data_IF_556103927168
#
_entry.id   IF_556103927168
#
_cell.length_a   1.000
_cell.length_b   1.000
_cell.length_c   1.000
_cell.angle_alpha   90.00
_cell.angle_beta   90.00
_cell.angle_gamma   90.00
#
_symmetry.space_group_name_H-M   'P 1'
#
loop_
_entity.id
_entity.type
_entity.pdbx_description
1 polymer ?
#
# COMPACT_ATOMS: atom_id res chain seq x y z
N UNK A 1 -4.42 23.64 12.93
CA UNK A 1 -6.03 23.60 11.41
C UNK A 1 -5.55 23.69 10.43
N UNK A 2 -5.95 22.64 9.73
CA UNK A 2 -6.00 23.08 8.63
C UNK A 2 -7.41 23.24 7.34
N UNK A 3 -7.25 24.43 7.07
CA UNK A 3 -8.23 24.47 6.40
C UNK A 3 -9.44 24.38 5.47
N UNK A 4 -10.48 24.01 6.25
CA UNK A 4 -11.75 23.15 6.07
C UNK A 4 -12.14 22.72 4.34
N UNK A 5 -11.21 24.04 3.36
CA UNK A 5 -11.05 23.80 1.87
C UNK A 5 -10.64 22.59 1.13
N UNK A 6 -9.42 22.08 2.00
CA UNK A 6 -8.41 21.53 1.39
C UNK A 6 -8.76 20.65 1.74
N UNK A 7 -9.78 19.91 2.51
CA UNK A 7 -10.19 18.58 3.00
C UNK A 7 -10.85 17.53 1.72
N UNK A 8 -10.94 18.34 0.40
CA UNK A 8 -11.76 17.50 -0.62
C UNK A 8 -10.83 17.54 -1.72
N UNK A 9 -9.47 17.74 -1.58
CA UNK A 9 -8.36 17.55 -2.28
C UNK A 9 -7.32 17.17 -1.94
N UNK A 10 -7.02 16.74 -0.89
CA UNK A 10 -5.81 15.97 -0.12
C UNK A 10 -5.95 14.51 0.06
N UNK A 11 -6.97 13.50 -1.25
CA UNK A 11 -6.68 12.54 -1.31
C UNK A 11 -6.02 12.25 -2.47
N UNK A 12 -4.91 12.08 -2.39
CA UNK A 12 -3.89 12.21 -3.76
C UNK A 12 -3.78 11.48 -4.68
N UNK A 13 -5.56 10.31 -5.13
CA UNK A 13 -5.58 9.91 -5.96
C UNK A 13 -6.53 9.92 -6.43
N UNK A 14 -7.89 11.09 -6.10
CA UNK A 14 -9.01 11.30 -6.90
C UNK A 14 -8.72 12.35 -7.25
N UNK A 15 -8.34 12.30 -8.65
CA UNK A 15 -8.33 13.54 -9.75
C UNK A 15 -9.88 14.20 -9.72
N UNK A 16 -9.99 15.21 -9.80
CA UNK A 16 -11.28 15.82 -9.73
C UNK A 16 -11.82 15.82 -11.31
N UNK A 17 -12.82 15.12 -11.57
CA UNK A 17 -12.73 14.40 -12.74
C UNK A 17 -13.95 15.92 -13.35
N UNK A 18 -14.33 16.90 -12.98
CA UNK A 18 -14.84 18.21 -13.40
C UNK A 18 -13.83 18.99 -13.69
N UNK A 19 -12.63 18.89 -13.34
CA UNK A 19 -12.04 20.24 -13.88
C UNK A 19 -11.16 19.68 -15.00
N UNK A 20 -11.35 18.05 -15.30
CA UNK A 20 -10.98 17.68 -16.73
C UNK A 20 -11.68 17.56 -17.70
N UNK A 21 -12.97 17.82 -17.52
CA UNK A 21 -13.88 18.38 -18.44
C UNK A 21 -13.84 19.75 -18.96
N UNK A 22 -13.47 20.36 -17.98
CA UNK A 22 -13.45 22.05 -18.30
C UNK A 22 -12.20 22.10 -18.88
N UNK A 23 -11.35 21.37 -18.52
CA UNK A 23 -9.77 21.48 -19.86
C UNK A 23 -9.75 20.82 -21.37
N UNK A 24 -10.99 19.66 -21.07
CA UNK A 24 -11.20 19.07 -21.93
C UNK A 24 -10.27 17.85 -22.70
N UNK A 25 -9.43 17.72 -21.15
CA UNK A 25 -8.41 16.65 -21.37
C UNK A 25 -8.91 15.17 -21.11
N UNK A 26 -10.22 15.05 -21.83
CA UNK A 26 -11.03 13.48 -21.29
C UNK A 26 -10.49 12.48 -22.10
N UNK A 27 -9.70 12.95 -23.67
CA UNK A 27 -9.32 11.52 -24.08
C UNK A 27 -7.85 11.36 -23.71
N UNK A 28 -6.69 12.20 -23.09
CA UNK A 28 -5.84 11.91 -22.36
C UNK A 28 -6.04 11.21 -21.11
N UNK A 29 -6.79 11.72 -19.86
CA UNK A 29 -7.25 10.99 -18.79
C UNK A 29 -7.37 9.46 -19.22
N UNK A 30 -8.58 9.22 -19.78
CA UNK A 30 -9.03 7.75 -20.65
C UNK A 30 -7.90 6.99 -20.58
N UNK A 31 -6.58 7.85 -21.85
CA UNK A 31 -5.73 6.92 -22.47
C UNK A 31 -4.49 6.23 -20.80
N UNK A 32 -3.91 7.75 -20.04
CA UNK A 32 -3.48 7.61 -18.80
C UNK A 32 -4.20 6.55 -17.85
N UNK A 33 -5.45 5.99 -17.64
CA UNK A 33 -6.23 5.44 -16.41
C UNK A 33 -6.18 3.81 -17.65
N UNK A 34 -5.79 3.95 -18.95
CA UNK A 34 -5.89 2.45 -19.36
C UNK A 34 -4.68 2.47 -19.26
N UNK A 35 -3.58 3.11 -19.60
CA UNK A 35 -2.24 2.61 -19.14
C UNK A 35 -2.01 2.47 -18.15
N UNK A 36 -2.60 3.22 -16.74
CA UNK A 36 -2.42 2.71 -15.41
C UNK A 36 -2.77 1.08 -15.32
N UNK A 37 -4.09 0.76 -15.51
CA UNK A 37 -4.83 -0.89 -15.49
C UNK A 37 -3.44 -1.53 -15.83
N UNK A 38 -3.13 -1.45 -16.96
CA UNK A 38 -1.64 -2.05 -17.97
C UNK A 38 -0.89 -2.62 -16.85
N UNK A 39 -0.41 -1.36 -16.10
CA UNK A 39 0.73 -1.52 -14.99
C UNK A 39 0.67 -1.91 -14.02
N UNK A 40 -0.87 -2.36 -13.38
CA UNK A 40 -1.45 -2.64 -12.22
C UNK A 40 -1.06 -4.07 -12.24
N UNK A 41 -1.94 -4.05 -13.80
CA UNK A 41 -1.75 -5.81 -13.67
C UNK A 41 -0.56 -6.71 -14.22
N UNK A 42 0.16 -5.85 -14.42
CA UNK A 42 1.79 -6.38 -14.83
C UNK A 42 2.24 -6.20 -13.39
N UNK A 43 2.16 -5.30 -12.17
CA UNK A 43 2.60 -5.57 -10.96
C UNK A 43 1.82 -6.79 -10.39
N UNK A 44 0.59 -6.64 -10.42
CA UNK A 44 0.23 -7.76 -9.97
C UNK A 44 0.59 -9.52 -10.24
N UNK A 45 1.08 -9.60 -11.16
CA UNK A 45 1.61 -10.61 -12.04
C UNK A 45 3.20 -11.04 -11.00
N UNK A 46 4.12 -9.60 -11.00
CA UNK A 46 5.42 -9.49 -10.44
C UNK A 46 5.05 -10.10 -8.48
N UNK A 47 4.04 -9.47 -8.33
CA UNK A 47 3.56 -10.08 -6.89
C UNK A 47 3.39 -11.22 -6.34
N UNK A 48 2.27 -11.91 -7.80
CA UNK A 48 2.40 -13.29 -7.13
C UNK A 48 3.41 -14.11 -7.33
N UNK A 49 4.43 -13.85 -8.22
CA UNK A 49 5.38 -14.15 -8.67
C UNK A 49 6.37 -14.58 -7.37
N UNK A 50 6.09 -13.10 -6.88
CA UNK A 50 7.08 -13.26 -5.93
C UNK A 50 6.95 -14.09 -4.20
N UNK A 51 5.06 -13.74 -4.29
CA UNK A 51 5.04 -14.80 -3.38
C UNK A 51 4.92 -15.69 -3.04
N UNK A 52 4.92 -16.49 -4.65
CA UNK A 52 5.57 -17.79 -4.80
C UNK A 52 7.18 -18.14 -4.40
N UNK A 53 7.88 -17.39 -4.80
CA UNK A 53 9.39 -17.22 -4.56
C UNK A 53 9.39 -17.61 -2.87
N UNK A 54 9.05 -16.93 -2.12
CA UNK A 54 8.89 -16.38 -0.88
C UNK A 54 8.34 -17.58 -0.17
N UNK A 55 7.29 -18.08 -0.81
CA UNK A 55 6.23 -18.92 0.43
C UNK A 55 6.88 -20.68 0.44
N UNK A 56 7.51 -20.66 -1.38
CA UNK A 56 7.40 -22.13 -1.91
C UNK A 56 8.95 -22.64 -1.96
N UNK A 57 9.45 -21.72 -2.22
CA UNK A 57 10.95 -21.88 -2.74
C UNK A 57 12.04 -21.36 -1.36
N UNK A 58 11.22 -20.63 -0.51
CA UNK A 58 11.63 -20.80 0.97
C UNK A 58 13.34 -19.74 0.75
N UNK A 59 13.48 -19.02 -0.11
CA UNK A 59 14.51 -18.19 -0.73
C UNK A 59 15.62 -17.18 0.33
N UNK A 60 14.54 -16.77 1.25
CA UNK A 60 14.68 -15.73 2.25
C UNK A 60 14.33 -16.75 3.76
N UNK A 61 15.20 -16.17 5.00
CA UNK A 61 15.27 -16.61 6.13
C UNK A 61 13.96 -16.33 6.62
N UNK A 62 13.01 -16.97 7.65
CA UNK A 62 11.75 -17.03 8.15
C UNK A 62 10.91 -15.44 8.81
N UNK A 63 11.88 -14.61 9.21
CA UNK A 63 11.58 -13.69 10.00
C UNK A 63 11.30 -12.61 8.78
N UNK A 64 12.47 -12.92 7.92
CA UNK A 64 12.62 -11.41 6.79
C UNK A 64 11.34 -12.06 5.73
N UNK A 65 11.00 -13.86 5.53
CA UNK A 65 10.03 -13.63 4.57
C UNK A 65 8.68 -13.43 5.09
N UNK A 66 8.68 -13.20 6.46
CA UNK A 66 7.37 -13.21 7.44
C UNK A 66 7.30 -11.71 6.99
N UNK A 67 8.44 -10.75 7.15
CA UNK A 67 7.84 -8.92 7.11
C UNK A 67 7.54 -9.11 5.87
N UNK A 68 8.03 -9.46 4.53
CA UNK A 68 7.71 -9.54 3.11
C UNK A 68 6.44 -9.77 2.76
N UNK A 69 6.32 -10.79 3.12
CA UNK A 69 4.61 -11.45 3.39
C UNK A 69 4.25 -9.73 3.66
N UNK A 70 3.97 -9.60 4.91
CA UNK A 70 3.33 -8.34 5.29
C UNK A 70 3.38 -7.14 4.32
N UNK A 71 4.38 -6.47 4.29
CA UNK A 71 4.83 -5.77 3.30
C UNK A 71 4.17 -5.98 2.23
N UNK A 72 4.22 -7.30 1.72
CA UNK A 72 3.23 -8.00 0.41
C UNK A 72 1.96 -7.54 0.69
N UNK A 73 1.10 -8.01 1.87
CA UNK A 73 -0.32 -8.03 1.45
C UNK A 73 -0.72 -6.49 1.99
N UNK A 74 -0.29 -5.56 2.17
CA UNK A 74 -0.31 -4.00 2.46
C UNK A 74 -0.38 -3.32 0.88
N UNK A 75 0.74 -3.71 0.40
CA UNK A 75 1.11 -3.12 -0.81
C UNK A 75 -0.24 -3.92 -2.03
N UNK A 76 -0.62 -5.15 -1.71
CA UNK A 76 -1.84 -5.58 -2.57
C UNK A 76 -2.74 -4.56 -2.15
N UNK A 77 -3.21 -4.84 -0.95
CA UNK A 77 -4.61 -4.04 -0.57
C UNK A 77 -4.47 -2.62 -1.12
N UNK A 78 -3.56 -2.74 -1.25
CA UNK A 78 -3.56 -0.26 -2.00
C UNK A 78 -3.99 -0.75 -3.30
N UNK A 79 -3.19 -1.64 -4.02
CA UNK A 79 -3.31 -1.78 -5.43
C UNK A 79 -4.94 -2.31 -5.34
N UNK A 80 -5.74 -3.23 -4.66
CA UNK A 80 -6.56 -3.68 -5.00
C UNK A 80 -7.47 -2.52 -4.90
N UNK A 81 -7.39 -1.32 -3.82
CA UNK A 81 -8.04 -0.34 -3.67
C UNK A 81 -8.16 0.76 -4.97
N UNK A 82 -6.91 0.48 -5.62
CA UNK A 82 -6.29 1.22 -6.71
C UNK A 82 -7.41 1.00 -7.90
N UNK A 83 -7.70 0.06 -7.95
CA UNK A 83 -8.21 -0.68 -9.17
C UNK A 83 -9.71 -0.70 -9.11
N UNK A 84 -10.23 -0.21 -7.40
CA UNK A 84 -11.75 -0.04 -7.53
C UNK A 84 -11.68 1.71 -7.96
N UNK A 85 -11.05 2.33 -7.32
CA UNK A 85 -10.80 3.80 -7.80
C UNK A 85 -11.05 3.91 -9.15
N UNK A 86 -10.40 3.68 -9.80
CA UNK A 86 -10.14 3.34 -11.91
C UNK A 86 -11.17 2.90 -12.42
N UNK A 87 -11.87 1.87 -11.63
CA UNK A 87 -12.66 1.37 -11.96
C UNK A 87 -14.21 2.76 -11.90
N UNK A 88 -14.53 2.90 -10.77
CA UNK A 88 -15.42 4.10 -11.32
C UNK A 88 -14.79 5.01 -11.75
N UNK A 89 -13.52 5.80 -11.99
CA UNK A 89 -13.52 6.88 -12.70
C UNK A 89 -13.63 6.21 -14.34
N UNK A 90 -13.35 5.05 -14.95
CA UNK A 90 -13.92 4.88 -15.86
C UNK A 90 -15.43 4.79 -16.48
N UNK A 91 -15.79 4.20 -15.37
CA UNK A 91 -17.28 3.79 -15.61
C UNK A 91 -18.47 4.52 -14.24
N UNK A 92 -18.46 6.36 -14.40
CA UNK A 92 -18.86 6.90 -13.49
C UNK A 92 -20.72 6.47 -13.24
N UNK A 93 -20.17 5.66 -12.01
CA UNK A 93 -22.14 5.97 -11.28
C UNK A 93 -21.98 6.18 -10.30
N UNK A 94 -23.21 7.29 -9.96
CA UNK A 94 -23.57 8.18 -9.44
C UNK A 94 -24.18 6.92 -7.85
N UNK A 95 -24.08 6.00 -7.89
CA UNK A 95 -24.60 4.92 -6.74
C UNK A 95 -22.97 4.62 -6.61
N UNK A 96 -22.01 4.32 -7.11
CA UNK A 96 -20.65 3.97 -6.57
C UNK A 96 -20.30 4.91 -5.83
N UNK A 97 -20.05 6.21 -6.19
CA UNK A 97 -19.30 7.09 -5.39
C UNK A 97 -19.20 7.43 -4.06
N UNK A 98 -19.60 7.00 -3.61
CA UNK A 98 -19.64 6.79 -1.74
C UNK A 98 -18.29 6.06 -1.59
N UNK A 99 -18.11 4.88 -2.66
CA UNK A 99 -16.75 3.87 -2.44
C UNK A 99 -15.55 4.45 -2.58
N UNK A 100 -15.20 5.74 -3.18
CA UNK A 100 -14.15 6.15 -3.53
C UNK A 100 -13.23 7.08 -2.64
N UNK A 101 -14.13 7.65 -1.47
CA UNK A 101 -13.60 7.87 -0.33
C UNK A 101 -13.06 6.87 0.66
N UNK A 102 -14.07 5.62 0.77
CA UNK A 102 -13.71 4.33 1.46
C UNK A 102 -12.09 3.76 1.00
N UNK A 103 -12.60 3.52 -0.48
CA UNK A 103 -11.14 3.10 -1.01
C UNK A 103 -10.16 4.35 -0.88
N UNK A 104 -9.97 5.25 -1.08
CA UNK A 104 -8.66 6.40 -0.98
C UNK A 104 -8.23 6.09 0.39
N UNK A 105 -9.21 6.19 1.42
CA UNK A 105 -8.35 5.62 2.89
C UNK A 105 -8.05 4.44 3.05
N UNK A 106 -8.47 3.13 2.60
CA UNK A 106 -7.70 1.99 2.86
C UNK A 106 -6.28 2.07 2.16
N UNK A 107 -6.48 2.24 0.70
CA UNK A 107 -5.20 2.88 -0.22
C UNK A 107 -4.23 3.36 0.75
N UNK A 108 -4.25 4.75 1.24
CA UNK A 108 -3.61 5.46 1.96
C UNK A 108 -3.09 5.02 3.41
N UNK A 109 -3.75 4.50 3.99
CA UNK A 109 -3.21 3.02 4.94
C UNK A 109 -2.47 2.19 4.86
N UNK A 110 -2.65 1.64 4.01
CA UNK A 110 -2.09 0.46 3.35
C UNK A 110 -0.96 1.40 2.84
N UNK A 111 -0.25 2.15 2.05
CA UNK A 111 0.67 2.62 1.41
C UNK A 111 1.60 3.26 2.78
N UNK A 112 0.50 3.48 3.50
CA UNK A 112 1.82 4.35 5.42
C UNK A 112 2.36 2.95 6.08
N UNK A 113 1.97 1.91 6.00
CA UNK A 113 2.24 0.42 6.44
C UNK A 113 3.20 0.14 5.59
N UNK A 114 3.18 -0.45 4.34
CA UNK A 114 3.74 -0.54 3.34
C UNK A 114 5.56 0.38 3.55
N UNK A 115 4.85 1.65 3.53
CA UNK A 115 6.44 2.31 3.21
C UNK A 115 7.27 2.31 4.90
N UNK A 116 6.52 2.17 6.07
CA UNK A 116 6.94 1.51 7.22
C UNK A 116 7.80 0.56 7.68
N UNK A 117 7.41 -0.21 6.73
CA UNK A 117 8.11 -1.90 6.63
C UNK A 117 9.56 -1.53 6.27
N UNK A 118 9.52 -0.89 5.61
CA UNK A 118 11.16 -0.88 4.58
C UNK A 118 12.00 -0.67 5.76
N UNK A 119 11.76 0.33 6.22
CA UNK A 119 13.43 0.46 7.76
C UNK A 119 13.16 -0.69 8.36
N UNK A 120 11.94 -1.64 8.81
CA UNK A 120 12.31 -2.38 9.48
C UNK A 120 12.86 -3.80 8.84
N UNK A 121 13.12 -3.68 7.98
CA UNK A 121 14.13 -5.01 7.23
C UNK A 121 15.21 -4.63 7.76
N UNK A 122 15.58 -3.39 7.53
CA UNK A 122 17.19 -2.77 8.22
C UNK A 122 17.65 -2.97 9.29
N UNK A 123 16.71 -2.92 10.40
CA UNK A 123 16.68 -3.55 11.82
C UNK A 123 16.25 -4.65 11.75
N UNK A 124 15.69 -5.33 11.31
CA UNK A 124 16.13 -7.19 11.49
C UNK A 124 17.18 -7.24 10.99
N UNK A 125 17.64 -7.00 9.57
CA UNK A 125 18.75 -7.55 9.48
C UNK A 125 20.26 -7.15 10.15
N UNK A 126 20.13 -5.71 11.04
CA UNK A 126 21.32 -5.21 11.76
C UNK A 126 21.12 -6.23 12.95
N UNK A 127 19.68 -6.94 13.90
CA UNK A 127 19.90 -7.52 14.72
C UNK A 127 20.34 -9.40 14.48
N UNK A 128 19.94 -9.39 13.30
CA UNK A 128 20.60 -10.80 12.67
C UNK A 128 22.02 -10.90 12.74
N UNK A 129 22.80 -9.78 12.44
CA UNK A 129 24.18 -9.21 12.47
C UNK A 129 24.75 -9.67 13.72
N UNK A 130 24.28 -9.02 14.70
CA UNK A 130 24.64 -9.28 16.24
C UNK A 130 24.53 -10.45 16.90
N UNK A 131 23.41 -11.19 16.19
CA UNK A 131 22.72 -12.63 16.93
C UNK A 131 23.27 -13.58 16.00
N UNK A 132 23.98 -13.78 14.86
CA UNK A 132 24.28 -14.85 14.50
C UNK A 132 24.31 -16.31 14.50
N UNK A 133 25.05 -16.43 15.52
CA UNK A 133 24.97 -17.87 16.53
C UNK A 133 23.57 -18.64 16.62
N UNK A 134 22.55 -17.75 17.25
CA UNK A 134 21.47 -18.17 17.85
C UNK A 134 20.28 -17.61 16.94
N UNK A 135 20.46 -17.06 15.38
CA UNK A 135 19.27 -16.38 14.50
C UNK A 135 19.15 -17.19 13.88
N UNK A 136 20.38 -18.07 13.18
CA UNK A 136 20.02 -19.66 12.58
C UNK A 136 19.37 -20.50 12.65
N UNK A 137 19.53 -21.02 13.85
CA UNK A 137 19.11 -21.89 14.39
C UNK A 137 17.69 -21.87 15.46
N UNK A 138 17.24 -20.59 15.28
CA UNK A 138 15.77 -20.91 16.01
C UNK A 138 15.03 -19.55 15.38
N UNK A 139 13.72 -20.19 14.73
CA UNK A 139 12.86 -19.01 14.21
C UNK A 139 12.28 -18.35 15.40
N UNK A 140 12.72 -17.42 15.48
CA UNK A 140 11.89 -16.41 16.63
C UNK A 140 10.94 -14.91 15.88
N UNK A 141 9.96 -15.49 15.47
CA UNK A 141 9.00 -14.82 15.00
C UNK A 141 8.28 -13.88 15.84
N UNK A 142 8.73 -13.96 17.17
CA UNK A 142 8.64 -13.17 18.21
C UNK A 142 9.45 -11.41 17.87
N UNK A 143 10.47 -11.66 17.19
CA UNK A 143 10.97 -10.51 17.44
C UNK A 143 10.16 -9.62 16.08
N UNK A 144 10.02 -10.35 15.10
CA UNK A 144 9.07 -9.50 13.97
C UNK A 144 7.50 -8.88 14.82
N UNK A 145 6.80 -9.96 15.37
CA UNK A 145 5.88 -9.33 16.27
C UNK A 145 6.01 -7.90 16.88
N UNK A 146 6.96 -8.18 17.44
CA UNK A 146 7.09 -7.20 18.42
C UNK A 146 7.22 -6.20 17.83
N UNK A 147 8.32 -6.34 17.10
CA UNK A 147 8.41 -5.02 15.88
C UNK A 147 7.31 -4.00 15.34
N UNK A 148 6.54 -5.43 14.65
CA UNK A 148 5.58 -5.25 13.90
C UNK A 148 4.35 -4.39 15.57
N UNK A 149 4.35 -4.63 16.61
CA UNK A 149 3.49 -4.72 17.40
C UNK A 149 3.63 -3.29 17.81
N UNK A 150 5.15 -2.81 17.37
CA UNK A 150 5.20 -1.05 18.38
C UNK A 150 4.85 -0.42 17.23
N UNK A 151 5.14 -0.38 15.55
CA UNK A 151 4.96 0.18 14.67
C UNK A 151 3.92 0.51 14.28
N UNK A 152 3.10 -0.76 14.14
CA UNK A 152 1.91 -1.02 13.09
C UNK A 152 0.86 0.34 14.01
N UNK A 153 0.57 0.72 15.19
CA UNK A 153 -0.26 1.67 15.92
C UNK A 153 0.01 3.08 15.71
N UNK A 154 1.43 3.16 15.30
CA UNK A 154 2.03 4.39 15.30
C UNK A 154 1.73 4.75 14.45
N UNK A 155 1.99 4.12 13.22
CA UNK A 155 1.83 4.33 11.49
C UNK A 155 0.32 4.53 11.38
N UNK A 156 -0.58 3.78 12.39
CA UNK A 156 -2.00 3.94 12.25
C UNK A 156 -2.34 5.02 12.56
N UNK A 157 -1.95 5.28 13.38
CA UNK A 157 -2.10 7.03 14.24
C UNK A 157 -1.68 7.99 13.12
N UNK A 158 -0.33 7.59 12.85
CA UNK A 158 -0.06 9.12 11.28
C UNK A 158 -0.29 8.89 9.89
N UNK A 159 -1.10 7.51 9.47
CA UNK A 159 -2.05 8.22 8.40
C UNK A 159 -3.40 8.22 8.74
N UNK A 160 -4.11 8.36 9.87
CA UNK A 160 -4.68 8.96 10.42
C UNK A 160 -5.04 10.50 10.60
N UNK A 161 -3.75 10.82 10.89
CA UNK A 161 -3.56 12.11 11.23
C UNK A 161 -3.56 12.59 10.34
N UNK A 162 -2.82 12.12 8.82
CA UNK A 162 -2.01 12.84 7.72
C UNK A 162 -3.92 12.63 6.65
N UNK A 163 -4.89 11.94 7.29
CA UNK A 163 -6.12 11.81 6.23
C UNK A 163 -7.25 12.83 6.80
N UNK A 164 -6.75 13.22 8.29
CA UNK A 164 -7.67 14.16 8.99
C UNK A 164 -7.07 15.81 8.90
N UNK A 165 -6.35 16.08 8.53
CA UNK A 165 -5.43 17.33 8.46
C UNK A 165 -5.59 17.58 6.92
#
# INVERSE_FOLDING_TARGET
>A
MCSENIAHVRFMTFINTSFIEAENLENVFNVLLKVEVALLALSWIEFLYTFYLLIFIRAMHFNLTFLFINYGGQYFGSMLSRCIIVYVQLYPDKNLEYIIPLANYVRTVCLFIAMYILPIFMVERCLASFFVKNYEKSRKIWVSLMILSIFHPLVFASAIAYIQC
#
